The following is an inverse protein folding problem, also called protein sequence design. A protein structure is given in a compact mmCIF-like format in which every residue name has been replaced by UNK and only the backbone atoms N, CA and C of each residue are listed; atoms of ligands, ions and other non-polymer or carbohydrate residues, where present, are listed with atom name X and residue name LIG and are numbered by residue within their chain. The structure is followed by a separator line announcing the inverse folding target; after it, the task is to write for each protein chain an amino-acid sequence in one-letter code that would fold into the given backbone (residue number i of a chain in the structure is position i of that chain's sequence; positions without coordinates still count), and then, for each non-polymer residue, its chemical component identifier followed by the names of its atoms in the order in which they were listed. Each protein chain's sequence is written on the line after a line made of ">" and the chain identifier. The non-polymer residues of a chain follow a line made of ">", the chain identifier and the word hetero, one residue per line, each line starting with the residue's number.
data_IF_747629609060
#
_entry.id   IF_747629609060
#
_cell.length_a   1.000
_cell.length_b   1.000
_cell.length_c   1.000
_cell.angle_alpha   90.00
_cell.angle_beta   90.00
_cell.angle_gamma   90.00
#
_symmetry.space_group_name_H-M   'P 1'
#
loop_
_entity.id
_entity.type
_entity.pdbx_description
1 polymer ?
#
# COMPACT_ATOMS: atom_id res chain seq x y z
N UNK A 1 35.38 -55.35 14.15
CA UNK A 1 35.10 -54.36 12.48
C UNK A 1 34.09 -53.31 12.90
N UNK A 2 34.62 -52.15 12.90
CA UNK A 2 33.80 -51.22 13.45
C UNK A 2 32.97 -50.65 11.89
N UNK A 3 31.57 -50.19 12.10
CA UNK A 3 30.75 -49.82 11.18
C UNK A 3 30.34 -48.38 11.79
N UNK A 4 30.83 -47.31 11.37
CA UNK A 4 30.38 -46.07 11.67
C UNK A 4 28.71 -45.48 11.13
N UNK A 5 28.10 -45.14 11.62
CA UNK A 5 26.80 -44.67 12.14
C UNK A 5 27.11 -43.19 11.55
N UNK A 6 26.29 -43.38 10.14
CA UNK A 6 25.82 -42.01 9.58
C UNK A 6 24.79 -40.84 9.76
N UNK A 7 24.76 -40.42 10.45
CA UNK A 7 23.46 -39.27 10.69
C UNK A 7 23.06 -38.60 9.79
N UNK A 8 22.14 -38.53 8.66
CA UNK A 8 21.68 -37.78 8.35
C UNK A 8 21.17 -36.10 8.87
N UNK A 9 21.60 -34.95 8.50
CA UNK A 9 21.71 -34.11 8.93
C UNK A 9 20.53 -33.41 8.47
N UNK A 10 19.94 -32.02 9.08
CA UNK A 10 18.43 -31.59 8.99
C UNK A 10 18.93 -30.65 7.96
N UNK A 11 17.88 -31.18 7.20
CA UNK A 11 17.66 -30.28 6.19
C UNK A 11 16.38 -29.14 5.86
N UNK A 12 17.08 -27.86 6.28
CA UNK A 12 16.42 -26.48 6.99
C UNK A 12 15.21 -26.26 5.90
N UNK A 13 14.01 -25.51 7.05
CA UNK A 13 13.10 -25.75 6.19
C UNK A 13 13.08 -24.22 5.21
N UNK A 14 12.52 -24.08 3.89
CA UNK A 14 12.42 -23.54 2.80
C UNK A 14 11.03 -23.65 2.11
N UNK A 15 9.80 -24.51 2.48
CA UNK A 15 8.66 -24.40 2.10
C UNK A 15 7.47 -24.16 2.93
N UNK A 16 7.49 -22.72 3.96
CA UNK A 16 6.63 -22.62 4.49
C UNK A 16 6.21 -20.96 3.64
N UNK A 17 5.99 -21.15 2.28
CA UNK A 17 5.21 -20.30 1.55
C UNK A 17 4.59 -20.81 1.11
N UNK A 18 3.34 -21.16 0.50
CA UNK A 18 2.59 -21.24 -0.92
C UNK A 18 3.01 -20.10 -1.77
N UNK A 19 3.01 -21.05 -2.80
CA UNK A 19 3.67 -19.89 -4.01
C UNK A 19 2.56 -19.17 -4.05
N UNK A 20 2.71 -17.84 -4.33
CA UNK A 20 1.77 -17.02 -4.40
C UNK A 20 1.12 -17.00 -5.47
N UNK A 21 -0.33 -17.57 -5.25
CA UNK A 21 -1.24 -17.81 -6.61
C UNK A 21 -0.72 -16.49 -7.54
N UNK A 22 -0.35 -17.08 -8.73
CA UNK A 22 0.15 -15.77 -10.07
C UNK A 22 -1.26 -16.18 -10.42
N UNK A 23 -1.63 -14.53 -10.85
CA UNK A 23 -3.10 -14.24 -10.66
C UNK A 23 -3.27 -15.43 -12.18
N UNK A 24 -4.18 -15.99 -12.13
CA UNK A 24 -4.85 -17.06 -13.01
C UNK A 24 -4.89 -16.16 -14.75
N UNK A 25 -5.03 -14.72 -14.44
CA UNK A 25 -4.92 -13.58 -15.75
C UNK A 25 -3.79 -13.59 -16.32
N UNK A 26 -2.37 -13.66 -15.65
CA UNK A 26 -1.32 -13.16 -15.71
C UNK A 26 -0.78 -14.55 -16.80
N UNK A 27 -1.17 -15.78 -16.63
CA UNK A 27 -0.78 -16.59 -17.31
C UNK A 27 -1.84 -16.61 -18.73
N UNK A 28 -2.85 -15.67 -18.82
CA UNK A 28 -3.38 -15.76 -20.39
C UNK A 28 -2.39 -14.49 -20.85
N UNK A 29 -1.77 -13.82 -19.96
CA UNK A 29 -1.22 -12.38 -20.77
C UNK A 29 -0.20 -12.76 -21.61
N UNK A 30 0.76 -14.07 -20.68
CA UNK A 30 2.11 -14.10 -21.18
C UNK A 30 1.33 -15.12 -22.20
N UNK A 31 0.56 -16.23 -22.21
CA UNK A 31 0.18 -16.53 -23.84
C UNK A 31 -0.01 -15.47 -24.52
N UNK A 32 -1.31 -14.87 -24.45
CA UNK A 32 -1.54 -13.84 -25.49
C UNK A 32 -0.34 -13.24 -25.97
N UNK A 33 1.02 -12.84 -24.91
CA UNK A 33 2.30 -12.03 -25.35
C UNK A 33 3.19 -12.88 -26.05
N UNK A 34 3.16 -14.15 -25.99
CA UNK A 34 3.99 -15.03 -26.62
C UNK A 34 3.68 -15.35 -28.10
N UNK A 35 2.08 -15.41 -28.19
CA UNK A 35 1.73 -15.15 -29.85
C UNK A 35 1.82 -13.60 -30.20
N UNK A 36 1.83 -12.84 -29.93
CA UNK A 36 1.88 -11.30 -30.47
C UNK A 36 3.56 -11.48 -30.86
N UNK A 37 4.41 -11.67 -30.06
CA UNK A 37 5.84 -11.26 -30.34
C UNK A 37 6.33 -12.56 -31.42
N UNK A 38 5.35 -13.70 -31.27
CA UNK A 38 6.06 -14.94 -32.49
C UNK A 38 5.55 -13.83 -33.71
N UNK A 39 3.76 -13.85 -34.31
CA UNK A 39 3.70 -12.79 -35.22
C UNK A 39 4.45 -11.40 -35.72
N UNK A 40 4.65 -10.77 -34.82
CA UNK A 40 5.42 -9.71 -35.05
C UNK A 40 6.65 -9.99 -35.42
N UNK A 41 7.29 -10.83 -35.14
CA UNK A 41 8.65 -11.63 -35.39
C UNK A 41 8.62 -12.09 -37.17
N UNK A 42 7.37 -12.23 -37.34
CA UNK A 42 7.44 -12.65 -38.77
C UNK A 42 7.10 -11.76 -39.98
N UNK A 43 6.35 -10.78 -39.00
CA UNK A 43 6.40 -9.48 -39.97
C UNK A 43 7.80 -8.60 -40.10
N UNK A 44 8.20 -8.72 -39.18
CA UNK A 44 9.62 -8.06 -39.26
C UNK A 44 10.54 -8.28 -40.15
N UNK A 45 10.32 -10.17 -40.16
CA UNK A 45 11.34 -10.72 -41.21
C UNK A 45 10.56 -10.50 -42.64
N UNK A 46 9.18 -10.50 -43.11
CA UNK A 46 8.66 -10.25 -43.75
C UNK A 46 8.68 -9.28 -45.00
N UNK A 47 8.77 -7.92 -43.85
CA UNK A 47 8.92 -6.48 -44.42
C UNK A 47 10.53 -6.33 -44.49
N UNK A 48 11.12 -7.07 -43.89
CA UNK A 48 12.77 -6.82 -44.24
C UNK A 48 13.26 -7.55 -46.16
N UNK A 49 12.16 -8.23 -46.33
CA UNK A 49 12.31 -8.93 -47.39
C UNK A 49 11.74 -8.27 -48.60
N UNK A 50 10.53 -7.43 -48.04
CA UNK A 50 9.64 -6.58 -49.41
C UNK A 50 10.03 -5.21 -49.61
N UNK A 51 11.00 -5.11 -48.59
CA UNK A 51 12.41 -3.67 -48.86
C UNK A 51 12.16 -3.31 -49.97
N UNK A 52 12.35 -4.44 -51.31
CA UNK A 52 12.33 -4.19 -52.58
C UNK A 52 11.19 -3.75 -53.35
N UNK A 53 10.34 -3.66 -52.98
CA UNK A 53 9.00 -3.05 -53.73
C UNK A 53 8.10 -2.47 -52.55
N UNK A 54 8.32 -1.34 -52.61
CA UNK A 54 8.11 -0.14 -51.42
C UNK A 54 6.45 0.54 -53.20
N UNK A 55 5.21 -0.03 -52.19
CA UNK A 55 4.30 1.03 -51.99
C UNK A 55 3.08 0.82 -51.29
N UNK A 56 2.76 0.50 -49.80
CA UNK A 56 1.79 0.71 -49.17
C UNK A 56 2.14 0.56 -47.57
N UNK A 57 2.84 0.86 -46.85
CA UNK A 57 3.32 1.15 -45.56
C UNK A 57 2.56 1.29 -44.86
N UNK A 58 1.13 2.16 -44.57
CA UNK A 58 0.26 1.96 -44.14
C UNK A 58 -1.29 1.05 -44.73
N UNK A 59 -1.17 0.48 -45.48
CA UNK A 59 -1.96 -0.55 -45.86
C UNK A 59 -1.75 -1.34 -44.94
N UNK A 60 -0.34 -1.95 -44.60
CA UNK A 60 0.27 -2.85 -44.15
C UNK A 60 0.21 -2.91 -42.14
N UNK A 61 0.07 -2.01 -42.10
CA UNK A 61 -0.03 -1.63 -40.47
C UNK A 61 -1.48 -1.71 -40.08
N UNK A 62 -2.57 -1.67 -41.09
CA UNK A 62 -3.56 -2.03 -41.03
C UNK A 62 -3.79 -3.42 -40.75
N UNK A 63 -3.56 -3.62 -42.00
CA UNK A 63 -3.72 -5.15 -42.03
C UNK A 63 -3.14 -5.97 -40.51
N UNK A 64 -1.69 -5.80 -40.39
CA UNK A 64 -1.08 -6.33 -39.29
C UNK A 64 -1.98 -6.13 -37.62
N UNK A 65 -2.68 -4.85 -37.74
CA UNK A 65 -3.26 -4.55 -36.13
C UNK A 65 -4.89 -4.95 -36.66
N UNK A 66 -5.21 -6.05 -37.94
CA UNK A 66 -6.54 -6.54 -37.90
C UNK A 66 -6.02 -8.06 -37.77
N UNK A 67 -5.29 -8.89 -37.85
CA UNK A 67 -4.30 -10.07 -37.55
C UNK A 67 -4.45 -9.83 -36.34
N UNK A 68 -3.51 -9.27 -35.93
CA UNK A 68 -2.85 -9.09 -34.60
C UNK A 68 -4.59 -8.78 -33.36
N UNK A 69 -5.27 -8.49 -33.94
CA UNK A 69 -7.00 -8.33 -33.25
C UNK A 69 -7.50 -9.67 -33.20
N UNK A 70 -7.82 -10.45 -34.31
CA UNK A 70 -8.05 -11.68 -34.50
C UNK A 70 -7.08 -12.37 -33.89
N UNK A 71 -6.04 -12.56 -33.89
CA UNK A 71 -4.85 -13.37 -33.02
C UNK A 71 -5.38 -13.75 -31.59
N UNK A 72 -5.40 -12.08 -31.24
CA UNK A 72 -6.31 -12.17 -29.50
C UNK A 72 -7.18 -12.71 -29.28
N UNK A 73 -8.03 -12.46 -30.26
CA UNK A 73 -9.40 -12.80 -29.77
C UNK A 73 -9.87 -14.43 -30.04
N UNK A 74 -9.67 -14.45 -30.84
CA UNK A 74 -9.34 -16.53 -31.16
C UNK A 74 -8.46 -17.09 -29.67
N UNK A 75 -7.91 -16.48 -28.97
CA UNK A 75 -6.71 -16.71 -27.95
C UNK A 75 -7.59 -16.66 -26.77
N UNK A 76 -7.98 -15.70 -27.05
CA UNK A 76 -9.12 -14.79 -25.15
C UNK A 76 -10.10 -15.99 -25.57
N UNK A 77 -11.22 -16.30 -26.82
CA UNK A 77 -11.96 -17.36 -26.66
C UNK A 77 -11.64 -18.86 -26.17
N UNK A 78 -10.75 -18.94 -26.80
CA UNK A 78 -9.86 -20.79 -26.28
C UNK A 78 -9.68 -20.73 -25.22
N UNK A 79 -9.34 -19.94 -24.35
CA UNK A 79 -8.89 -19.41 -23.34
C UNK A 79 -10.18 -19.57 -22.27
N UNK A 80 -10.85 -19.01 -22.76
CA UNK A 80 -12.66 -18.53 -22.15
C UNK A 80 -13.12 -19.67 -21.69
N UNK A 81 -13.27 -20.35 -23.28
CA UNK A 81 -14.47 -21.33 -23.52
C UNK A 81 -13.81 -22.83 -23.38
N UNK A 82 -12.61 -22.96 -22.56
CA UNK A 82 -12.03 -24.01 -22.30
C UNK A 82 -12.64 -24.60 -21.04
N UNK A 83 -13.36 -25.70 -21.24
CA UNK A 83 -14.19 -26.31 -19.86
C UNK A 83 -13.03 -26.82 -19.02
N UNK A 84 -12.04 -26.78 -18.49
CA UNK A 84 -10.64 -27.49 -17.62
C UNK A 84 -10.68 -26.44 -16.62
N UNK A 85 -10.13 -27.24 -15.60
CA UNK A 85 -10.34 -26.52 -14.44
C UNK A 85 -9.33 -25.19 -14.38
N UNK A 86 -8.38 -24.79 -15.29
CA UNK A 86 -7.79 -23.70 -15.71
C UNK A 86 -8.62 -22.74 -16.58
N UNK A 87 -9.49 -22.93 -17.38
CA UNK A 87 -10.50 -21.85 -17.98
C UNK A 87 -11.07 -21.65 -16.96
N UNK A 88 -11.72 -22.36 -16.17
CA UNK A 88 -12.67 -21.83 -15.00
C UNK A 88 -11.53 -21.17 -14.16
N UNK A 89 -10.87 -21.24 -13.62
CA UNK A 89 -10.16 -20.71 -12.60
C UNK A 89 -9.66 -18.87 -13.28
N UNK A 90 -9.74 -18.81 -14.69
CA UNK A 90 -9.26 -17.67 -15.60
C UNK A 90 -10.72 -17.01 -15.70
N UNK A 91 -12.16 -17.60 -15.74
CA UNK A 91 -13.44 -16.94 -15.66
C UNK A 91 -13.32 -16.50 -14.24
N UNK A 92 -13.22 -17.00 -13.29
CA UNK A 92 -13.15 -16.61 -12.18
C UNK A 92 -12.40 -15.35 -11.43
N UNK A 93 -11.25 -15.56 -12.05
CA UNK A 93 -10.00 -14.18 -12.11
C UNK A 93 -10.64 -12.84 -12.49
N UNK A 94 -11.22 -13.39 -14.17
CA UNK A 94 -11.40 -12.07 -14.60
C UNK A 94 -13.06 -11.41 -14.09
N UNK A 95 -13.69 -12.15 -13.73
CA UNK A 95 -15.19 -12.03 -13.03
C UNK A 95 -14.77 -11.35 -11.32
N UNK A 96 -13.99 -11.47 -10.67
CA UNK A 96 -13.02 -10.96 -9.64
C UNK A 96 -12.34 -9.48 -10.12
N UNK A 97 -11.99 -9.73 -11.26
CA UNK A 97 -11.35 -8.32 -11.71
C UNK A 97 -12.57 -7.40 -12.32
N UNK A 98 -13.48 -8.01 -12.67
CA UNK A 98 -14.16 -6.80 -13.13
C UNK A 98 -15.13 -6.78 -12.09
N UNK A 99 -15.69 -7.32 -11.17
CA UNK A 99 -15.99 -7.14 -10.04
C UNK A 99 -15.56 -6.10 -9.42
N UNK A 100 -14.07 -6.43 -8.93
CA UNK A 100 -13.56 -5.11 -8.23
C UNK A 100 -13.37 -3.85 -8.82
N UNK A 101 -13.00 -3.63 -10.26
CA UNK A 101 -13.38 -2.41 -11.16
C UNK A 101 -14.45 -1.61 -10.81
N UNK A 102 -15.77 -2.51 -10.79
CA UNK A 102 -17.17 -2.34 -10.81
C UNK A 102 -17.16 -1.20 -9.61
N UNK A 103 -16.92 -2.51 -8.56
CA UNK A 103 -17.01 -1.51 -7.13
C UNK A 103 -15.96 -0.94 -7.11
N UNK A 104 -14.92 -0.86 -7.50
CA UNK A 104 -13.72 0.08 -7.22
C UNK A 104 -13.97 1.88 -7.86
N UNK A 105 -15.03 1.83 -8.37
CA UNK A 105 -15.59 3.14 -9.15
C UNK A 105 -16.38 3.91 -8.52
N UNK A 106 -16.94 3.33 -7.06
CA UNK A 106 -17.47 4.02 -6.09
C UNK A 106 -16.16 4.36 -4.88
N UNK A 107 -16.14 5.87 -4.61
CA UNK A 107 -14.88 5.64 -3.49
C UNK A 107 -15.98 5.33 -1.94
N UNK A 108 -15.76 4.68 -1.87
CA UNK A 108 -15.73 4.20 -0.07
C UNK A 108 -15.72 2.36 0.38
N UNK A 109 -15.30 2.12 1.24
CA UNK A 109 -15.58 0.90 2.12
C UNK A 109 -14.98 -0.15 1.69
N UNK A 110 -13.71 -0.85 1.73
CA UNK A 110 -13.00 -2.19 2.17
C UNK A 110 -14.33 -3.30 2.97
N UNK A 111 -14.16 -4.36 2.59
CA UNK A 111 -15.97 -5.13 3.06
C UNK A 111 -15.07 -4.86 4.79
N UNK A 112 -16.21 -5.42 5.45
CA UNK A 112 -16.33 -5.79 7.33
C UNK A 112 -15.44 -6.80 7.47
N UNK A 113 -14.20 -6.84 7.28
CA UNK A 113 -13.52 -7.66 7.86
C UNK A 113 -13.85 -8.66 9.34
N UNK A 114 -14.36 -9.75 9.08
CA UNK A 114 -14.70 -10.99 9.85
C UNK A 114 -14.16 -10.45 11.59
N UNK A 115 -14.84 -9.88 12.31
CA UNK A 115 -14.57 -9.88 13.66
C UNK A 115 -14.02 -10.42 14.13
N UNK A 116 -13.38 -12.38 13.80
CA UNK A 116 -12.89 -12.87 14.79
C UNK A 116 -11.33 -12.79 14.68
N UNK A 117 -10.41 -11.80 13.75
CA UNK A 117 -9.29 -11.58 13.92
C UNK A 117 -8.77 -10.15 13.94
N UNK A 118 -9.32 -9.51 14.47
CA UNK A 118 -8.59 -8.15 14.51
C UNK A 118 -7.30 -8.23 15.47
N UNK A 119 -6.40 -8.20 13.86
CA UNK A 119 -5.06 -7.52 14.45
C UNK A 119 -4.51 -6.88 15.74
N UNK A 120 -3.98 -7.59 16.75
CA UNK A 120 -3.34 -6.21 17.74
C UNK A 120 -2.47 -5.70 17.69
N UNK A 121 -2.73 -4.41 17.72
CA UNK A 121 -1.31 -3.81 17.16
C UNK A 121 -0.21 -3.23 18.65
N UNK A 122 0.87 -2.88 18.57
CA UNK A 122 1.19 -2.42 19.70
C UNK A 122 1.33 -1.01 20.01
N UNK A 123 1.32 0.31 20.69
CA UNK A 123 1.28 1.51 20.70
C UNK A 123 2.29 2.04 19.55
N UNK A 124 3.67 1.75 19.06
CA UNK A 124 3.99 2.15 18.46
C UNK A 124 3.72 1.80 16.87
N UNK A 125 3.08 0.67 16.59
CA UNK A 125 2.48 0.45 15.58
C UNK A 125 1.28 1.34 14.73
N UNK A 126 0.50 1.89 16.40
CA UNK A 126 -0.74 2.32 16.05
C UNK A 126 0.26 3.64 16.00
N UNK A 127 0.39 4.25 16.42
CA UNK A 127 1.45 5.31 16.49
C UNK A 127 2.17 5.87 14.94
N UNK A 128 2.15 4.85 14.33
CA UNK A 128 2.75 5.02 12.91
C UNK A 128 1.59 4.93 11.62
N UNK A 129 0.66 4.03 12.57
CA UNK A 129 -0.19 3.90 11.45
C UNK A 129 -1.34 5.64 11.40
N UNK A 130 -1.28 6.07 12.34
CA UNK A 130 -1.95 7.39 12.90
C UNK A 130 -0.84 8.65 12.78
N UNK A 131 0.17 8.66 11.83
CA UNK A 131 1.06 9.12 11.84
C UNK A 131 0.95 10.53 13.27
N UNK A 132 0.91 10.24 14.13
CA UNK A 132 1.57 10.73 15.61
C UNK A 132 2.06 10.10 16.72
N UNK A 133 2.43 11.35 17.85
CA UNK A 133 3.56 10.29 18.18
C UNK A 133 2.91 9.36 19.55
N UNK A 134 3.85 8.49 19.78
CA UNK A 134 3.35 7.46 20.88
C UNK A 134 2.76 8.10 22.33
N UNK A 135 3.26 8.89 22.12
CA UNK A 135 2.71 9.24 23.83
C UNK A 135 1.17 9.97 23.60
N UNK A 136 0.91 10.56 22.46
CA UNK A 136 -0.37 10.69 21.87
C UNK A 136 -1.68 9.40 21.90
N UNK A 137 -0.84 8.62 21.16
CA UNK A 137 -1.43 7.20 20.97
C UNK A 137 -2.36 6.74 22.36
N UNK A 138 -0.76 6.74 23.51
CA UNK A 138 -1.16 6.69 25.19
C UNK A 138 -2.23 6.79 25.33
N UNK A 139 -2.07 8.98 25.44
CA UNK A 139 -3.55 9.49 25.55
C UNK A 139 -4.86 8.93 25.22
N UNK A 140 -4.62 8.91 24.24
CA UNK A 140 -5.65 8.37 23.39
C UNK A 140 -6.50 6.97 24.06
N UNK A 141 -5.84 6.66 24.07
CA UNK A 141 -5.82 4.51 24.98
C UNK A 141 -6.84 5.24 26.30
N UNK A 142 -5.60 6.07 26.96
CA UNK A 142 -6.19 6.03 28.27
C UNK A 142 -7.88 7.47 28.14
N UNK A 143 -8.06 7.62 27.10
CA UNK A 143 -9.61 8.47 26.62
C UNK A 143 -10.73 7.56 26.71
N UNK A 144 -10.26 6.32 25.89
CA UNK A 144 -10.88 5.52 25.50
C UNK A 144 -11.61 5.79 23.91
N UNK A 145 -10.68 6.83 23.83
CA UNK A 145 -10.88 6.67 22.12
C UNK A 145 -10.49 5.81 21.12
N UNK A 146 -10.07 4.85 21.73
CA UNK A 146 -9.15 3.91 20.64
C UNK A 146 -9.69 2.79 20.87
N UNK A 147 -11.07 2.18 21.30
CA UNK A 147 -11.82 1.39 21.79
C UNK A 147 -11.14 0.47 22.75
N UNK A 148 -11.60 -0.92 23.24
CA UNK A 148 -10.83 -2.00 24.09
C UNK A 148 -9.53 -1.99 23.87
N UNK A 149 -9.15 -1.74 24.93
CA UNK A 149 -7.12 -1.95 24.79
C UNK A 149 -6.98 -2.84 25.82
N UNK A 150 -6.67 -4.13 25.20
CA UNK A 150 -6.04 -5.20 25.89
C UNK A 150 -4.86 -4.99 26.39
N UNK A 151 -4.44 -5.41 27.46
CA UNK A 151 -3.38 -5.57 28.26
C UNK A 151 -2.78 -6.63 28.33
N UNK A 152 -1.40 -7.16 28.08
CA UNK A 152 -1.10 -8.29 27.63
C UNK A 152 -0.27 -8.55 29.47
N UNK A 153 0.10 -10.07 29.53
CA UNK A 153 0.56 -10.27 31.41
C UNK A 153 1.60 -9.34 31.61
N UNK A 154 2.53 -8.82 30.47
CA UNK A 154 3.37 -8.27 30.98
C UNK A 154 3.09 -6.41 30.87
N UNK A 155 1.78 -5.78 30.92
CA UNK A 155 1.33 -4.40 31.65
C UNK A 155 1.47 -3.77 30.15
N UNK A 156 2.12 -4.34 28.66
CA UNK A 156 1.91 -3.65 27.38
C UNK A 156 0.50 -3.58 27.09
N UNK A 157 0.30 -2.28 26.62
CA UNK A 157 -1.49 -2.22 25.58
C UNK A 157 -1.55 -2.90 24.48
N UNK A 158 -2.34 -3.79 24.08
CA UNK A 158 -2.70 -4.08 22.51
C UNK A 158 -4.19 -3.26 22.37
N UNK A 159 -3.69 -2.85 21.14
CA UNK A 159 -4.94 -1.65 19.98
C UNK A 159 -5.35 -2.44 19.21
N UNK A 160 -6.83 -2.87 18.96
CA UNK A 160 -7.19 -3.50 17.95
C UNK A 160 -7.12 -2.88 16.29
N UNK A 161 -7.14 -2.92 15.78
CA UNK A 161 -6.39 -2.34 14.32
C UNK A 161 -7.70 -1.93 13.53
N UNK A 162 -9.30 -2.47 13.93
CA UNK A 162 -10.29 -1.69 13.84
C UNK A 162 -10.51 -0.51 14.00
N UNK A 163 -10.35 -0.66 15.65
CA UNK A 163 -10.63 0.67 16.59
C UNK A 163 -9.61 1.66 15.76
N UNK A 164 -8.51 1.61 15.47
CA UNK A 164 -7.12 2.45 15.15
C UNK A 164 -8.24 3.21 13.63
N UNK A 165 -8.24 1.93 12.74
CA UNK A 165 -8.98 3.03 11.33
C UNK A 165 -10.31 3.30 11.92
N UNK A 166 -11.07 3.24 12.79
CA UNK A 166 -12.80 3.67 12.65
C UNK A 166 -11.98 5.37 13.16
N UNK A 167 -10.94 5.07 14.42
CA UNK A 167 -10.46 6.86 14.64
C UNK A 167 -10.04 7.59 13.45
N UNK A 168 -9.45 7.01 12.39
CA UNK A 168 -8.91 7.52 11.40
C UNK A 168 -9.87 7.95 10.62
N UNK A 169 -11.10 7.22 10.20
CA UNK A 169 -12.05 7.77 9.72
C UNK A 169 -13.00 8.65 10.48
N UNK A 170 -13.35 8.72 11.76
CA UNK A 170 -13.70 9.60 12.04
C UNK A 170 -13.14 11.07 12.31
N UNK A 171 -11.77 11.02 12.68
CA UNK A 171 -10.86 11.91 12.29
C UNK A 171 -11.24 12.78 10.55
N UNK A 172 -10.82 11.96 9.80
CA UNK A 172 -10.87 12.67 8.68
C UNK A 172 -12.44 13.12 8.32
N UNK A 173 -13.69 12.98 8.71
CA UNK A 173 -14.72 13.79 8.45
C UNK A 173 -14.52 14.56 9.79
N UNK A 174 -13.70 14.83 10.78
CA UNK A 174 -14.10 16.29 11.25
C UNK A 174 -13.44 17.28 10.91
N UNK A 175 -12.38 16.83 9.60
CA UNK A 175 -11.38 17.75 8.97
C UNK A 175 -11.74 18.36 8.00
N UNK A 176 -12.71 17.51 7.15
CA UNK A 176 -12.84 17.63 5.47
C UNK A 176 -14.23 18.98 5.41
N UNK A 177 -14.57 19.67 6.41
CA UNK A 177 -15.25 20.87 6.28
C UNK A 177 -14.23 22.04 7.06
N UNK A 178 -13.01 21.19 7.57
CA UNK A 178 -12.66 22.66 8.21
C UNK A 178 -11.67 23.11 7.22
N UNK A 179 -12.09 25.08 7.45
CA UNK A 179 -11.03 25.73 6.64
C UNK A 179 -9.43 25.43 6.87
N UNK A 180 -8.58 25.50 5.72
CA UNK A 180 -6.73 25.51 6.14
C UNK A 180 -6.77 25.80 7.49
N UNK A 181 -5.63 26.36 8.15
CA UNK A 181 -4.84 26.63 8.97
C UNK A 181 -4.83 28.19 8.38
N UNK A 182 -4.08 28.27 7.30
CA UNK A 182 -3.84 29.58 6.49
C UNK A 182 -5.47 30.27 6.27
N UNK A 183 -6.45 29.64 5.36
CA UNK A 183 -7.28 30.81 5.36
C UNK A 183 -8.33 30.95 6.75
N UNK A 184 -8.09 30.10 7.87
CA UNK A 184 -8.56 30.67 8.69
C UNK A 184 -7.66 31.91 9.06
N UNK A 185 -6.16 31.66 9.27
CA UNK A 185 -5.67 33.15 9.72
C UNK A 185 -5.81 34.03 8.87
N UNK A 186 -5.88 33.85 7.50
CA UNK A 186 -6.53 35.09 6.86
C UNK A 186 -7.94 35.49 6.93
N UNK A 187 -9.06 34.90 7.25
CA UNK A 187 -10.31 34.75 7.80
C UNK A 187 -10.27 35.96 8.95
N UNK A 188 -9.37 35.45 9.66
CA UNK A 188 -8.89 35.90 11.39
C UNK A 188 -8.29 37.14 11.02
N UNK A 189 -7.74 38.29 10.14
CA UNK A 189 -6.82 38.79 9.84
C UNK A 189 -5.78 39.19 9.99
N UNK A 190 -4.80 37.51 10.35
CA UNK A 190 -3.80 37.85 10.67
C UNK A 190 -2.42 38.17 9.84
N UNK A 191 -2.95 37.98 8.41
CA UNK A 191 -1.58 38.73 7.34
C UNK A 191 -2.32 39.72 6.67
N UNK A 192 -3.08 40.77 7.73
CA UNK A 192 -3.68 42.51 7.11
C UNK A 192 -2.98 43.21 7.67
N UNK A 193 -1.52 42.27 8.28
CA UNK A 193 -0.16 43.38 8.83
C UNK A 193 0.46 44.09 7.36
N UNK A 194 1.08 45.12 7.26
CA UNK A 194 2.33 45.54 5.88
C UNK A 194 3.60 45.00 6.28
N UNK A 195 3.94 44.43 5.09
CA UNK A 195 5.58 43.66 5.63
C UNK A 195 6.17 45.19 6.36
N UNK A 196 6.97 44.40 7.43
CA UNK A 196 7.56 45.34 8.56
C UNK A 196 7.12 45.42 9.71
N UNK A 197 5.67 45.36 10.12
CA UNK A 197 4.72 45.30 11.16
C UNK A 197 5.43 44.25 12.29
N UNK A 198 6.31 43.33 12.13
CA UNK A 198 6.51 43.28 12.74
C UNK A 198 8.26 43.16 13.32
N UNK A 199 8.53 44.07 13.67
CA UNK A 199 9.87 44.58 14.14
C UNK A 199 10.22 43.32 15.16
N UNK A 200 11.30 42.16 14.83
CA UNK A 200 11.80 41.45 15.61
C UNK A 200 12.69 42.71 16.97
N UNK A 201 11.93 42.77 18.03
CA UNK A 201 12.81 42.89 19.57
C UNK A 201 13.44 42.14 19.76
N UNK A 202 14.52 42.25 19.27
CA UNK A 202 16.28 41.55 19.52
C UNK A 202 16.00 42.19 20.84
N UNK A 203 16.15 41.50 21.54
CA UNK A 203 16.73 41.96 22.93
C UNK A 203 17.80 42.32 22.64
N UNK A 204 17.71 43.77 23.33
CA UNK A 204 19.15 44.44 22.88
C UNK A 204 20.15 43.72 24.37
N UNK A 205 20.60 43.03 24.57
CA UNK A 205 21.75 42.17 25.68
C UNK A 205 20.64 42.07 27.04
N UNK A 206 19.95 41.13 27.07
CA UNK A 206 19.48 40.66 28.19
C UNK A 206 20.56 39.87 28.52
N UNK A 207 21.73 40.29 30.09
CA UNK A 207 22.32 39.38 30.34
C UNK A 207 22.54 37.98 30.40
N UNK A 208 23.76 36.97 30.22
CA UNK A 208 23.02 36.15 29.99
C UNK A 208 22.65 35.61 31.46
N UNK A 209 21.34 34.98 31.68
CA UNK A 209 20.66 34.04 33.12
C UNK A 209 21.86 32.88 33.14
N UNK A 210 22.83 33.29 34.07
CA UNK A 210 24.12 32.28 34.85
C UNK A 210 22.46 31.54 35.80
N UNK A 211 22.00 30.28 35.03
CA UNK A 211 21.31 29.43 36.26
C UNK A 211 21.77 28.61 37.17
N UNK A 212 21.82 29.68 38.57
CA UNK A 212 22.47 28.98 39.42
C UNK A 212 22.12 27.53 40.08
N UNK A 213 23.42 26.65 39.31
CA UNK A 213 24.24 25.35 39.81
C UNK A 213 23.73 25.18 40.82
N UNK A 214 22.47 24.74 41.40
CA UNK A 214 21.86 23.94 42.82
C UNK A 214 22.66 23.06 42.90
N UNK A 215 23.85 23.14 43.66
CA UNK A 215 24.68 21.71 44.34
C UNK A 215 23.62 20.98 45.11
N UNK A 216 22.57 20.29 44.75
CA UNK A 216 22.11 19.51 45.91
C UNK A 216 22.78 18.32 46.45
N UNK A 217 23.60 18.80 47.31
CA UNK A 217 24.25 18.11 48.46
C UNK A 217 23.50 16.68 49.36
N UNK A 218 23.18 15.73 48.75
CA UNK A 218 22.06 14.70 49.82
C UNK A 218 23.62 14.12 50.56
N UNK A 219 23.61 14.80 52.18
CA UNK A 219 24.10 13.81 53.03
C UNK A 219 23.45 12.23 53.31
N UNK A 220 24.30 10.78 53.35
CA UNK A 220 23.64 10.02 53.58
C UNK A 220 22.99 10.08 54.98
N UNK A 221 21.72 9.44 55.14
CA UNK A 221 20.71 8.87 56.02
C UNK A 221 21.56 7.80 56.49
N UNK A 222 22.34 8.04 58.18
CA UNK A 222 22.58 6.86 59.19
C UNK A 222 21.58 6.02 59.18
#
# INVERSE_FOLDING_TARGET
>A
MAQAQIKPAKAGGKDRYPPLVSDPVDSLAEQVGRYVIAEVRQYRMQAESDRKKRNSIAADMQRLEAEIGCLVSKALQSSLSSQTAEGKAIRMGLIAKLASAELGNLPLHQPPRSPMADTLLTTAQAAEQLEVSRPYVSMLCDQGKLGEVVMTEGGHRRIRASAVQTYLAARTKQHAGAPSPREAAEAAGLYDFPEGHFKNVVREADPPILAPRAKASRKPRA
#
